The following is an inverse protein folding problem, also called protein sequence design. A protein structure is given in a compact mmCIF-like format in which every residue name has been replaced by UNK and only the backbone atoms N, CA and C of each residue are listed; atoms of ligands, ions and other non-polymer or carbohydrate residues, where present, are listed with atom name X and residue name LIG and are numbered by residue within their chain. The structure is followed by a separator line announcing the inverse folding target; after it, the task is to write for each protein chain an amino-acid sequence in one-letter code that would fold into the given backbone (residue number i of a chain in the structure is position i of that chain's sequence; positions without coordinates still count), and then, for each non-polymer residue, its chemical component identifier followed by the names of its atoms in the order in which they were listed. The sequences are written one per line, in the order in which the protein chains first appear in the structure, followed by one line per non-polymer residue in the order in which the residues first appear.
data_IF_020565648718
#
_entry.id   IF_020565648718
#
_cell.length_a   1.000
_cell.length_b   1.000
_cell.length_c   1.000
_cell.angle_alpha   90.00
_cell.angle_beta   90.00
_cell.angle_gamma   90.00
#
_symmetry.space_group_name_H-M   'P 1'
#
loop_
_entity.id
_entity.type
_entity.pdbx_description
1 polymer ?
#
# COMPACT_ATOMS: atom_id res chain seq x y z
N UNK A 1 15.83 -9.87 -15.63
CA UNK A 1 14.63 -10.42 -15.29
C UNK A 1 13.82 -9.58 -15.39
N UNK A 2 13.81 -8.35 -16.14
CA UNK A 2 12.68 -7.20 -16.03
C UNK A 2 11.34 -7.34 -15.78
N UNK A 3 10.72 -6.80 -15.02
CA UNK A 3 9.70 -6.90 -14.43
C UNK A 3 9.18 -8.41 -13.81
N UNK A 4 9.65 -9.51 -13.38
CA UNK A 4 10.05 -10.58 -12.82
C UNK A 4 9.92 -10.97 -11.42
N UNK A 5 9.54 -11.94 -10.59
CA UNK A 5 10.51 -11.63 -9.12
C UNK A 5 11.53 -12.52 -9.30
N UNK A 6 11.99 -13.02 -9.91
CA UNK A 6 13.20 -12.47 -10.35
C UNK A 6 14.60 -11.62 -10.48
N UNK A 7 13.85 -10.71 -11.11
CA UNK A 7 14.69 -8.81 -10.66
C UNK A 7 15.16 -9.06 -9.25
N UNK A 8 14.58 -9.35 -8.26
CA UNK A 8 15.01 -8.89 -6.99
C UNK A 8 15.76 -9.82 -6.53
N UNK A 9 16.00 -10.99 -7.03
CA UNK A 9 17.58 -12.10 -6.99
C UNK A 9 18.58 -11.42 -7.88
N UNK A 10 18.60 -10.07 -8.41
CA UNK A 10 20.14 -10.22 -8.90
C UNK A 10 20.85 -9.39 -8.36
N UNK A 11 22.17 -9.93 -8.30
CA UNK A 11 22.86 -8.88 -7.36
C UNK A 11 23.75 -8.22 -8.13
N UNK A 12 24.86 -7.11 -7.70
CA UNK A 12 25.46 -6.03 -8.62
C UNK A 12 25.14 -5.89 -9.77
N UNK A 13 24.13 -5.43 -9.39
CA UNK A 13 22.77 -4.58 -10.98
C UNK A 13 23.17 -3.53 -10.75
N UNK A 14 23.62 -2.48 -12.26
CA UNK A 14 23.60 -0.89 -12.08
C UNK A 14 23.10 -0.80 -13.39
N UNK A 15 22.83 0.83 -13.27
CA UNK A 15 22.41 1.59 -14.34
C UNK A 15 23.79 1.62 -15.40
N UNK A 16 23.10 2.30 -16.30
CA UNK A 16 24.29 2.60 -17.53
C UNK A 16 25.26 3.57 -16.70
N UNK A 17 24.56 4.55 -15.55
CA UNK A 17 25.65 5.61 -15.65
C UNK A 17 26.37 4.89 -14.47
N UNK A 18 26.36 4.10 -13.84
CA UNK A 18 26.95 3.01 -12.67
C UNK A 18 26.14 3.31 -11.60
N UNK A 19 25.35 3.63 -11.09
CA UNK A 19 24.51 3.73 -10.09
C UNK A 19 23.84 2.13 -9.91
N UNK A 20 24.08 1.85 -8.50
CA UNK A 20 23.48 0.58 -8.19
C UNK A 20 21.61 0.69 -7.91
N UNK A 21 21.32 -0.60 -8.49
CA UNK A 21 19.94 -1.04 -8.85
C UNK A 21 19.36 -2.02 -8.45
N UNK A 22 17.76 -2.23 -8.30
CA UNK A 22 17.34 -3.77 -7.61
C UNK A 22 17.55 -3.63 -6.02
N UNK A 23 18.13 -5.34 -6.20
CA UNK A 23 18.04 -5.12 -4.49
C UNK A 23 19.43 -4.78 -3.98
N UNK A 24 20.52 -4.00 -4.66
CA UNK A 24 21.74 -3.64 -4.00
C UNK A 24 21.31 -2.22 -3.86
N UNK A 25 20.44 -1.29 -4.61
CA UNK A 25 19.47 -0.15 -4.01
C UNK A 25 19.20 -0.63 -3.26
N UNK A 26 17.86 -1.05 -3.49
CA UNK A 26 17.43 -0.92 -1.82
C UNK A 26 18.18 -0.93 -0.42
N UNK A 27 19.77 -2.19 -0.41
CA UNK A 27 20.17 -2.14 0.71
C UNK A 27 20.92 -0.85 0.55
N UNK A 28 21.13 -0.05 0.00
CA UNK A 28 22.10 0.92 0.04
C UNK A 28 21.19 2.12 0.29
N UNK A 29 19.31 2.39 0.16
CA UNK A 29 18.57 3.19 0.68
C UNK A 29 18.40 2.83 2.28
N UNK A 30 18.92 1.51 2.54
CA UNK A 30 18.76 1.36 3.97
C UNK A 30 17.58 0.96 4.47
N UNK A 31 16.16 0.95 3.76
CA UNK A 31 14.94 0.21 4.30
C UNK A 31 15.28 -1.35 4.77
N UNK A 32 13.95 -1.11 5.42
CA UNK A 32 14.00 -2.60 6.33
C UNK A 32 12.95 -3.95 5.72
N UNK A 33 12.24 -3.41 4.98
CA UNK A 33 10.67 -3.44 4.78
C UNK A 33 10.38 -3.22 3.24
N UNK A 34 10.23 -4.05 2.39
CA UNK A 34 9.54 -4.05 0.83
C UNK A 34 8.03 -4.29 0.67
N UNK A 35 7.45 -3.24 0.48
CA UNK A 35 6.11 -3.06 0.33
C UNK A 35 6.13 -3.69 -1.20
N UNK A 36 5.37 -5.14 -1.25
CA UNK A 36 4.83 -5.28 -3.34
C UNK A 36 3.63 -4.89 -2.95
N UNK A 37 3.48 -4.61 -3.89
CA UNK A 37 1.64 -4.01 -4.69
C UNK A 37 1.23 -5.73 -4.76
N UNK A 38 -0.24 -5.64 -5.14
CA UNK A 38 -0.65 -7.44 -4.84
C UNK A 38 0.18 -8.66 -5.95
N UNK A 39 0.86 -9.23 -5.06
CA UNK A 39 1.08 -10.12 -6.20
C UNK A 39 1.00 -11.54 -6.14
N UNK A 40 -0.07 -12.02 -5.51
CA UNK A 40 -1.15 -12.66 -6.16
C UNK A 40 -1.78 -12.78 -7.39
N UNK A 41 -2.22 -14.36 -7.94
CA UNK A 41 -3.05 -13.83 -8.94
C UNK A 41 -4.78 -12.75 -9.33
N UNK A 42 -4.46 -11.81 -10.36
CA UNK A 42 -5.09 -10.74 -10.45
C UNK A 42 -5.57 -11.61 -11.97
N UNK A 43 -7.22 -10.89 -12.32
CA UNK A 43 -7.89 -11.11 -13.70
C UNK A 43 -6.98 -9.90 -14.75
N UNK A 44 -6.35 -9.25 -14.92
CA UNK A 44 -6.76 -8.09 -15.58
C UNK A 44 -5.35 -7.99 -16.47
N UNK A 45 -4.25 -8.87 -16.36
CA UNK A 45 -3.09 -9.14 -17.33
C UNK A 45 -3.21 -10.78 -17.70
N UNK A 46 -3.54 -10.84 -19.40
CA UNK A 46 -3.43 -12.19 -19.77
C UNK A 46 -2.19 -12.68 -20.08
N UNK A 47 -2.23 -13.88 -19.16
CA UNK A 47 -0.69 -14.59 -18.88
C UNK A 47 -0.39 -15.20 -20.36
N UNK A 48 -1.57 -15.38 -21.44
CA UNK A 48 -1.32 -16.31 -22.93
C UNK A 48 -0.61 -15.24 -23.85
N UNK A 49 -0.70 -13.71 -23.60
CA UNK A 49 0.01 -12.45 -24.30
C UNK A 49 1.17 -12.19 -23.71
N UNK A 50 2.31 -12.77 -23.45
CA UNK A 50 3.74 -12.52 -23.11
C UNK A 50 4.08 -11.48 -24.23
N UNK A 51 3.96 -11.66 -24.85
CA UNK A 51 4.48 -10.10 -26.33
C UNK A 51 3.42 -9.21 -26.43
N UNK A 52 2.39 -8.97 -25.66
CA UNK A 52 1.88 -7.65 -25.63
C UNK A 52 2.09 -7.06 -23.98
N UNK A 53 2.57 -5.51 -24.96
CA UNK A 53 2.52 -4.74 -23.24
C UNK A 53 1.03 -4.77 -22.36
N UNK A 54 1.43 -5.05 -21.39
CA UNK A 54 0.08 -4.78 -20.55
C UNK A 54 0.55 -4.51 -19.15
N UNK A 55 -0.53 -3.69 -18.63
CA UNK A 55 -0.04 -2.92 -17.28
C UNK A 55 -1.46 -3.16 -16.14
N UNK A 56 -1.29 -3.48 -15.02
CA UNK A 56 -2.41 -3.44 -13.89
C UNK A 56 -0.89 -3.15 -12.88
N UNK A 57 -1.97 -2.50 -11.76
CA UNK A 57 -1.14 -3.03 -9.91
C UNK A 57 -1.86 -4.19 -9.55
N UNK A 58 -2.91 -4.87 -10.04
CA UNK A 58 -3.12 -6.34 -9.69
C UNK A 58 -4.13 -6.31 -7.95
N UNK A 59 -4.99 -5.04 -8.46
CA UNK A 59 -5.82 -4.89 -7.23
C UNK A 59 -7.13 -5.10 -7.63
N UNK A 60 -7.20 -6.28 -8.30
CA UNK A 60 -8.33 -7.48 -9.12
C UNK A 60 -8.00 -8.35 -8.92
N UNK A 61 -8.15 -9.18 -7.45
CA UNK A 61 -8.09 -10.29 -7.15
C UNK A 61 -9.11 -11.73 -7.80
N UNK A 62 -8.44 -12.46 -8.03
CA UNK A 62 -8.77 -13.95 -8.74
C UNK A 62 -8.19 -14.97 -7.68
N UNK A 63 -7.06 -15.62 -7.78
CA UNK A 63 -7.02 -16.92 -6.75
C UNK A 63 -5.76 -15.86 -5.47
N UNK A 64 -6.32 -15.61 -4.34
CA UNK A 64 -5.76 -14.95 -3.18
C UNK A 64 -4.55 -16.12 -3.00
N UNK A 65 -4.38 -17.31 -3.01
CA UNK A 65 -3.20 -18.15 -2.47
C UNK A 65 -2.46 -18.94 -3.52
N UNK A 66 -2.06 -18.06 -4.32
CA UNK A 66 -1.57 -18.34 -6.24
C UNK A 66 -0.58 -16.83 -6.60
N UNK A 67 0.53 -16.83 -6.40
CA UNK A 67 1.59 -15.94 -6.66
C UNK A 67 0.78 -16.00 -8.28
N UNK A 68 1.51 -14.31 -8.68
CA UNK A 68 0.54 -13.87 -10.05
C UNK A 68 1.99 -14.30 -11.11
N UNK A 69 0.98 -14.88 -11.83
CA UNK A 69 1.84 -15.65 -13.21
C UNK A 69 2.97 -14.46 -14.19
N UNK A 70 1.67 -13.15 -13.98
CA UNK A 70 2.59 -12.48 -15.09
C UNK A 70 4.07 -12.22 -14.78
N UNK A 71 4.20 -12.04 -13.29
CA UNK A 71 5.82 -11.76 -12.87
C UNK A 71 5.96 -13.10 -13.05
N UNK A 72 5.79 -14.06 -13.05
CA UNK A 72 6.99 -15.29 -13.72
C UNK A 72 7.41 -15.26 -14.47
N UNK A 73 8.54 -16.53 -14.93
CA UNK A 73 9.09 -16.34 -15.95
C UNK A 73 8.55 -17.06 -17.03
N UNK A 74 7.66 -18.28 -16.28
CA UNK A 74 6.77 -19.15 -17.51
C UNK A 74 5.76 -19.27 -16.60
N UNK A 75 4.43 -18.77 -16.94
CA UNK A 75 3.06 -18.91 -16.20
C UNK A 75 2.30 -19.91 -16.91
N UNK A 76 2.96 -20.89 -17.44
CA UNK A 76 2.35 -22.32 -18.09
C UNK A 76 2.47 -22.92 -17.07
N UNK A 77 3.50 -22.78 -16.56
CA UNK A 77 4.34 -24.04 -15.73
C UNK A 77 3.65 -23.99 -14.26
N UNK A 78 3.04 -24.55 -13.27
CA UNK A 78 2.50 -23.91 -12.22
C UNK A 78 3.57 -23.65 -10.76
N UNK A 79 4.42 -24.48 -11.54
CA UNK A 79 5.18 -24.72 -9.70
C UNK A 79 6.40 -23.32 -9.89
N UNK A 80 6.59 -22.36 -11.53
CA UNK A 80 7.18 -21.88 -11.60
C UNK A 80 7.28 -20.43 -11.14
N UNK A 81 5.90 -19.85 -10.88
CA UNK A 81 5.67 -19.04 -10.00
C UNK A 81 5.80 -18.55 -8.73
N UNK A 82 5.35 -20.09 -8.52
CA UNK A 82 5.79 -20.32 -7.03
C UNK A 82 7.22 -20.47 -6.52
N UNK A 83 8.04 -21.32 -7.04
CA UNK A 83 9.60 -21.13 -7.16
C UNK A 83 10.10 -19.73 -7.18
N UNK A 84 9.89 -19.01 -8.12
CA UNK A 84 10.55 -17.72 -8.42
C UNK A 84 9.99 -16.62 -7.07
N UNK A 85 8.55 -16.62 -6.93
CA UNK A 85 8.15 -15.95 -5.63
C UNK A 85 8.81 -16.27 -4.51
N UNK A 86 9.55 -17.40 -3.81
CA UNK A 86 10.33 -17.65 -3.05
C UNK A 86 11.59 -17.32 -2.83
N UNK A 87 11.96 -17.43 -4.37
CA UNK A 87 13.60 -17.16 -4.75
C UNK A 87 13.24 -15.63 -4.55
N UNK A 88 12.84 -14.93 -5.08
CA UNK A 88 12.70 -13.24 -5.04
C UNK A 88 12.73 -13.21 -2.81
N UNK A 89 11.48 -13.70 -2.14
CA UNK A 89 11.44 -13.36 -0.45
C UNK A 89 12.79 -13.78 -0.05
N UNK A 90 13.33 -14.99 -0.63
CA UNK A 90 14.97 -15.74 0.03
C UNK A 90 15.83 -14.63 -0.06
N UNK A 91 15.62 -13.83 -1.62
CA UNK A 91 17.01 -12.69 -1.61
C UNK A 91 16.59 -11.86 -1.16
N UNK A 92 15.87 -11.45 -0.93
CA UNK A 92 15.29 -10.26 -0.06
C UNK A 92 15.38 -9.96 1.35
N UNK A 93 15.37 -11.35 1.89
CA UNK A 93 15.91 -11.72 3.68
C UNK A 93 17.43 -12.01 3.56
N UNK A 94 17.89 -12.35 2.28
CA UNK A 94 19.61 -12.93 2.40
C UNK A 94 20.02 -11.18 2.03
N UNK A 95 19.44 -10.21 1.86
CA UNK A 95 19.65 -8.69 1.50
C UNK A 95 19.16 -8.01 3.44
N UNK A 96 18.91 -9.12 4.48
CA UNK A 96 18.47 -8.24 5.16
C UNK A 96 17.16 -7.14 5.56
N UNK A 97 16.36 -7.77 4.26
CA UNK A 97 15.15 -6.95 3.72
C UNK A 97 14.07 -7.82 4.17
N UNK A 98 13.00 -7.70 4.88
CA UNK A 98 11.67 -7.82 5.10
C UNK A 98 10.95 -7.88 4.07
N UNK A 99 9.74 -8.78 3.87
CA UNK A 99 8.76 -8.71 2.90
C UNK A 99 7.15 -8.35 3.41
N UNK A 100 6.73 -6.85 2.91
CA UNK A 100 4.92 -6.88 3.26
C UNK A 100 4.66 -7.58 2.14
N UNK A 101 3.33 -7.84 1.55
CA UNK A 101 2.04 -8.48 0.54
C UNK A 101 1.56 -7.85 1.25
N UNK A 102 0.70 -6.63 -0.12
CA UNK A 102 -0.30 -5.71 -0.11
C UNK A 102 -1.53 -6.90 -0.42
N UNK A 103 -2.44 -7.30 0.22
CA UNK A 103 -3.50 -8.03 0.35
C UNK A 103 -5.12 -7.04 0.10
N UNK A 104 -5.51 -7.69 -1.00
CA UNK A 104 -7.21 -7.40 -1.10
C UNK A 104 -8.43 -8.28 -0.89
N UNK A 105 -8.71 -8.66 0.72
CA UNK A 105 -9.55 -9.29 0.83
C UNK A 105 -11.00 -8.54 0.92
N UNK A 106 -10.48 -7.26 0.57
CA UNK A 106 -12.22 -6.30 0.52
C UNK A 106 -13.55 -6.61 -0.78
N UNK A 107 -12.36 -7.29 -1.58
CA UNK A 107 -13.21 -7.73 -3.17
C UNK A 107 -12.80 -8.69 -3.76
N UNK A 108 -13.35 -9.19 -4.91
CA UNK A 108 -13.01 -9.74 -5.98
C UNK A 108 -13.19 -8.99 -7.23
N UNK A 109 -11.93 -9.51 -8.70
CA UNK A 109 -12.46 -8.83 -9.75
C UNK A 109 -13.90 -8.58 -10.53
N UNK A 110 -14.35 -10.05 -9.88
CA UNK A 110 -15.78 -10.16 -10.32
C UNK A 110 -16.53 -10.76 -9.35
N UNK A 111 -18.19 -10.33 -9.51
CA UNK A 111 -19.08 -11.34 -8.23
C UNK A 111 -19.49 -12.35 -8.30
N UNK A 112 -20.16 -12.47 -10.01
CA UNK A 112 -21.20 -13.46 -9.83
C UNK A 112 -20.23 -14.43 -10.80
N UNK A 113 -19.45 -14.44 -11.39
CA UNK A 113 -18.38 -15.04 -11.97
C UNK A 113 -17.22 -15.91 -11.02
N UNK A 114 -16.93 -15.31 -9.32
CA UNK A 114 -15.92 -15.24 -8.47
C UNK A 114 -15.88 -16.86 -8.44
N UNK A 115 -15.06 -17.45 -7.79
CA UNK A 115 -14.93 -18.85 -7.12
C UNK A 115 -15.99 -18.74 -6.07
N UNK A 116 -16.51 -17.46 -4.96
CA UNK A 116 -16.79 -17.33 -3.75
C UNK A 116 -18.15 -17.78 -4.46
N UNK A 117 -18.83 -16.97 -5.32
CA UNK A 117 -20.48 -16.89 -5.69
C UNK A 117 -21.06 -18.21 -5.95
N UNK A 118 -19.86 -18.77 -7.14
CA UNK A 118 -20.28 -19.99 -7.58
C UNK A 118 -20.06 -21.15 -7.01
N UNK A 119 -19.98 -21.12 -5.37
CA UNK A 119 -19.50 -22.31 -4.97
C UNK A 119 -20.50 -22.26 -3.93
N UNK A 120 -21.11 -20.69 -3.21
CA UNK A 120 -22.06 -20.61 -2.29
C UNK A 120 -22.40 -19.38 -2.54
N UNK A 121 -23.51 -19.28 -3.44
CA UNK A 121 -24.51 -18.05 -4.17
C UNK A 121 -24.49 -17.23 -2.60
N UNK A 122 -24.70 -15.90 -2.95
CA UNK A 122 -24.77 -15.05 -1.39
C UNK A 122 -23.91 -14.82 -0.43
N UNK A 123 -23.24 -15.41 -0.16
CA UNK A 123 -22.28 -15.58 0.97
C UNK A 123 -21.17 -14.97 1.32
N UNK A 124 -20.13 -14.87 0.67
CA UNK A 124 -18.92 -14.30 0.82
C UNK A 124 -18.94 -12.92 0.63
N UNK A 125 -20.15 -11.82 -0.14
CA UNK A 125 -20.43 -10.60 -0.67
C UNK A 125 -21.40 -10.28 0.26
N UNK A 126 -21.37 -8.61 0.42
CA UNK A 126 -22.84 -8.36 1.16
C UNK A 126 -23.29 -7.84 0.29
N UNK A 127 -24.85 -7.11 0.77
CA UNK A 127 -25.41 -7.07 -0.17
C UNK A 127 -26.46 -4.98 0.54
N UNK A 128 -26.61 -4.84 -0.45
CA UNK A 128 -27.70 -3.99 0.34
C UNK A 128 -29.31 -4.11 0.77
N UNK A 129 -29.81 -3.71 1.19
CA UNK A 129 -31.19 -3.84 2.07
C UNK A 129 -32.35 -4.45 0.80
N UNK A 130 -31.81 -3.97 -0.59
CA UNK A 130 -32.82 -4.62 -1.90
C UNK A 130 -31.99 -5.42 -1.80
N UNK A 131 -30.94 -5.95 -1.84
CA UNK A 131 -30.77 -7.06 -2.71
C UNK A 131 -29.57 -6.69 -3.58
N UNK A 132 -28.91 -6.14 -3.51
CA UNK A 132 -28.60 -5.14 -4.65
C UNK A 132 -26.78 -6.35 -4.45
N UNK A 133 -25.60 -5.97 -4.76
CA UNK A 133 -24.60 -6.21 -4.53
C UNK A 133 -23.69 -4.88 -3.91
N UNK A 134 -23.33 -4.90 -2.21
CA UNK A 134 -22.72 -3.81 -1.60
C UNK A 134 -21.39 -3.14 -2.61
N UNK A 135 -21.13 -2.25 -2.56
CA UNK A 135 -20.01 -1.53 -3.29
C UNK A 135 -18.90 -0.86 -2.46
N UNK A 136 -18.64 -0.66 -0.91
CA UNK A 136 -17.72 0.13 -0.40
C UNK A 136 -16.57 -0.12 -0.65
N UNK A 137 -15.75 -0.80 -1.64
CA UNK A 137 -14.82 -0.89 -2.28
C UNK A 137 -14.90 -0.12 -3.88
N UNK A 138 -16.07 0.70 -4.04
CA UNK A 138 -15.85 0.64 -5.38
C UNK A 138 -15.67 0.38 -6.59
N UNK A 139 -15.65 -0.78 -6.35
CA UNK A 139 -15.10 -1.74 -7.45
C UNK A 139 -15.68 -2.97 -7.54
N UNK A 140 -17.35 -3.10 -6.96
CA UNK A 140 -18.46 -3.57 -7.77
C UNK A 140 -19.19 -4.75 -7.20
N UNK A 141 -18.11 -4.87 -5.31
CA UNK A 141 -18.53 -5.78 -4.47
C UNK A 141 -17.62 -5.69 -3.28
N UNK A 142 -18.49 -5.65 -2.03
CA UNK A 142 -17.42 -5.94 -1.49
C UNK A 142 -17.64 -7.68 -0.32
N UNK A 143 -16.70 -8.07 0.35
CA UNK A 143 -16.50 -9.12 1.19
C UNK A 143 -17.09 -9.00 2.48
N UNK A 144 -17.88 -9.80 2.67
CA UNK A 144 -18.14 -10.13 4.24
C UNK A 144 -17.60 -10.70 5.12
N UNK A 145 -16.53 -10.52 5.70
CA UNK A 145 -15.53 -10.38 6.71
C UNK A 145 -16.17 -11.13 7.84
N UNK A 146 -17.50 -10.14 7.83
CA UNK A 146 -17.72 -10.91 9.60
C UNK A 146 -18.76 -11.91 9.24
N UNK A 147 -18.95 -12.32 8.02
CA UNK A 147 -19.19 -14.20 8.19
C UNK A 147 -18.19 -15.17 8.26
N UNK A 148 -18.69 -15.98 9.13
CA UNK A 148 -17.74 -17.18 9.57
C UNK A 148 -17.12 -17.49 8.65
N UNK A 149 -17.30 -17.86 7.37
CA UNK A 149 -16.54 -18.71 6.89
C UNK A 149 -15.12 -17.89 5.64
N UNK A 150 -15.98 -16.10 5.72
CA UNK A 150 -15.33 -15.73 4.82
C UNK A 150 -14.03 -15.20 6.13
N UNK A 151 -13.99 -14.86 7.42
CA UNK A 151 -12.93 -15.02 8.32
C UNK A 151 -12.59 -15.77 8.02
N UNK A 152 -12.72 -17.48 8.88
CA UNK A 152 -11.68 -18.44 8.47
C UNK A 152 -11.26 -18.39 7.31
N UNK A 153 -11.53 -17.78 5.77
CA UNK A 153 -11.01 -17.93 4.66
C UNK A 153 -9.62 -17.08 4.69
N UNK A 154 -9.63 -15.81 5.37
CA UNK A 154 -8.99 -14.42 5.60
C UNK A 154 -7.85 -14.95 6.48
N UNK A 155 -8.19 -15.29 7.63
CA UNK A 155 -7.23 -16.29 8.39
C UNK A 155 -6.45 -17.18 7.79
N UNK A 156 -6.86 -18.20 7.11
CA UNK A 156 -5.88 -19.35 6.37
C UNK A 156 -5.44 -18.97 5.54
N UNK A 157 -5.86 -18.33 4.36
CA UNK A 157 -5.19 -17.71 3.69
C UNK A 157 -3.81 -16.65 4.10
N UNK A 158 -4.14 -16.07 5.15
CA UNK A 158 -2.60 -14.94 5.56
C UNK A 158 -1.80 -15.93 6.36
N UNK A 159 -2.47 -16.81 7.11
CA UNK A 159 -1.35 -18.06 7.83
C UNK A 159 -0.70 -18.90 6.42
N UNK A 160 -1.30 -19.55 5.42
CA UNK A 160 -0.32 -20.03 4.32
C UNK A 160 0.54 -18.56 3.68
N UNK A 161 0.00 -17.55 3.36
CA UNK A 161 1.31 -17.13 2.89
C UNK A 161 2.24 -16.45 4.24
N UNK A 162 2.28 -16.76 5.26
CA UNK A 162 3.22 -16.37 6.43
C UNK A 162 4.08 -18.24 5.97
N UNK A 163 3.02 -19.03 6.56
CA UNK A 163 3.81 -20.34 6.17
C UNK A 163 4.89 -20.88 5.32
N UNK A 164 4.27 -20.78 4.07
CA UNK A 164 4.60 -21.82 2.77
C UNK A 164 5.37 -20.55 2.09
N UNK A 165 5.78 -18.91 2.25
CA UNK A 165 6.39 -18.09 1.89
C UNK A 165 6.83 -17.05 2.53
N UNK A 166 6.91 -17.44 4.19
CA UNK A 166 7.59 -16.83 4.49
C UNK A 166 7.70 -14.94 4.52
N UNK A 167 6.04 -15.05 4.57
CA UNK A 167 6.07 -13.16 4.83
C UNK A 167 6.22 -12.77 6.01
N UNK A 168 6.88 -11.21 6.18
CA UNK A 168 6.96 -10.55 7.32
C UNK A 168 6.03 -9.54 7.50
N UNK A 169 5.31 -9.39 6.59
CA UNK A 169 4.08 -8.40 7.10
C UNK A 169 2.64 -8.37 6.18
N UNK A 170 1.79 -7.74 6.05
CA UNK A 170 0.65 -7.43 5.61
C UNK A 170 -0.14 -5.65 5.48
N UNK A 171 -0.21 -5.44 4.19
CA UNK A 171 -0.58 -4.18 3.90
C UNK A 171 -2.15 -4.48 3.74
N UNK A 172 -3.56 -4.44 4.63
CA UNK A 172 -4.29 -4.63 3.84
C UNK A 172 -5.36 -3.78 3.24
N UNK A 173 -5.29 -3.69 1.60
CA UNK A 173 -6.13 -2.67 0.94
C UNK A 173 -7.55 -2.30 1.33
N UNK A 174 -7.79 -1.41 1.70
CA UNK A 174 -9.48 -0.64 1.97
C UNK A 174 -9.71 -1.66 3.36
N UNK A 175 -8.77 -1.51 3.83
CA UNK A 175 -8.93 -2.24 5.63
C UNK A 175 -10.15 -1.72 6.55
N UNK A 176 -10.46 -0.83 5.73
CA UNK A 176 -11.89 0.14 6.64
C UNK A 176 -13.40 -0.71 6.37
N UNK A 177 -13.00 -1.74 4.95
CA UNK A 177 -14.35 -2.33 4.84
C UNK A 177 -14.90 -3.72 5.76
N UNK A 178 -13.52 -3.71 6.10
CA UNK A 178 -13.77 -5.05 6.89
C UNK A 178 -13.87 -5.03 8.61
N UNK A 179 -14.24 -6.01 9.01
CA UNK A 179 -14.94 -6.35 11.07
C UNK A 179 -13.67 -6.18 11.77
N UNK A 180 -14.03 -5.04 12.74
CA UNK A 180 -12.85 -5.06 13.76
C UNK A 180 -12.37 -6.40 14.40
N UNK A 181 -13.42 -7.26 14.70
CA UNK A 181 -13.42 -8.73 14.94
C UNK A 181 -12.50 -9.34 14.15
N UNK A 182 -12.69 -9.69 12.74
CA UNK A 182 -11.92 -10.30 12.03
C UNK A 182 -10.57 -9.84 11.69
N UNK A 183 -10.30 -8.50 11.76
CA UNK A 183 -9.06 -8.37 11.96
C UNK A 183 -8.09 -8.22 13.01
N UNK A 184 -8.78 -8.30 14.48
CA UNK A 184 -8.09 -8.91 15.59
C UNK A 184 -8.02 -10.32 15.51
N UNK A 185 -9.20 -11.17 15.23
CA UNK A 185 -8.46 -12.64 14.89
C UNK A 185 -7.60 -12.97 13.96
N UNK A 186 -7.42 -11.94 12.96
CA UNK A 186 -6.12 -12.13 11.88
C UNK A 186 -4.84 -11.91 12.91
N UNK A 187 -4.84 -10.58 13.48
CA UNK A 187 -3.80 -10.57 14.58
C UNK A 187 -3.43 -11.37 14.87
N UNK A 188 -4.52 -11.90 15.67
CA UNK A 188 -4.06 -13.05 17.18
C UNK A 188 -4.02 -14.26 16.47
N UNK A 189 -3.87 -14.44 15.43
CA UNK A 189 -3.68 -15.97 14.75
C UNK A 189 -1.89 -15.29 13.68
N UNK A 190 -1.55 -14.48 13.44
CA UNK A 190 -0.85 -14.28 13.14
C UNK A 190 0.63 -14.41 14.84
N UNK A 191 -0.16 -13.44 15.70
CA UNK A 191 0.80 -13.18 16.84
C UNK A 191 1.55 -14.84 17.36
N UNK A 192 0.63 -15.99 17.41
CA UNK A 192 1.20 -17.18 17.57
C UNK A 192 2.21 -17.85 16.79
N UNK A 193 2.26 -17.67 15.61
CA UNK A 193 2.89 -17.66 14.53
C UNK A 193 4.72 -16.89 14.96
N UNK A 194 4.43 -15.75 14.90
CA UNK A 194 5.16 -14.47 14.81
C UNK A 194 5.11 -13.15 14.88
N UNK A 195 5.34 -13.01 16.12
CA UNK A 195 4.34 -11.41 17.02
C UNK A 195 5.39 -10.35 16.46
N UNK A 196 6.85 -10.52 15.47
CA UNK A 196 7.53 -9.75 14.45
C UNK A 196 6.72 -9.43 13.17
N UNK A 197 5.78 -10.17 12.70
CA UNK A 197 5.10 -9.89 11.74
C UNK A 197 4.30 -8.54 11.38
N UNK A 198 4.34 -7.57 10.71
CA UNK A 198 3.92 -6.09 10.84
C UNK A 198 2.67 -6.51 10.38
N UNK A 199 1.65 -5.82 10.32
CA UNK A 199 0.00 -5.57 9.78
C UNK A 199 -0.46 -4.25 10.16
N UNK A 200 -1.07 -3.67 8.68
CA UNK A 200 -1.56 -2.60 8.85
C UNK A 200 -2.57 -2.10 7.73
N UNK A 201 -3.41 -1.42 7.40
CA UNK A 201 -3.89 -0.94 6.18
C UNK A 201 -4.40 0.50 5.87
N UNK A 202 -5.70 0.78 4.90
CA UNK A 202 -6.07 2.02 5.00
C UNK A 202 -6.99 1.88 5.68
N UNK A 203 -7.49 2.31 6.78
CA UNK A 203 -8.32 3.08 7.45
C UNK A 203 -9.38 3.76 7.24
N UNK A 204 -9.81 2.52 5.66
CA UNK A 204 -11.12 3.86 4.98
C UNK A 204 -11.54 2.72 4.23
N UNK A 205 -12.58 3.09 3.43
CA UNK A 205 -13.01 2.83 2.29
C UNK A 205 -14.05 3.39 1.08
N UNK A 206 -13.75 3.25 -0.31
CA UNK A 206 -13.94 3.99 -1.32
C UNK A 206 -15.54 4.33 -1.36
N UNK A 207 -16.50 3.55 -0.62
CA UNK A 207 -17.96 4.09 -0.22
C UNK A 207 -18.33 3.46 1.39
N UNK A 208 -19.25 3.98 1.17
CA UNK A 208 -20.21 3.64 2.97
C UNK A 208 -20.27 2.14 2.51
N UNK A 209 -19.51 1.40 3.67
CA UNK A 209 -19.73 -0.45 3.82
C UNK A 209 -21.03 -0.50 4.20
N UNK A 210 -21.81 -1.89 4.27
CA UNK A 210 -22.79 -2.32 4.86
C UNK A 210 -23.09 -2.92 6.30
N UNK A 211 -21.73 -2.09 7.06
CA UNK A 211 -21.62 -2.53 8.24
C UNK A 211 -21.90 -0.62 9.17
N UNK A 212 -22.42 -1.50 10.15
CA UNK A 212 -22.14 0.01 11.24
C UNK A 212 -20.60 0.61 11.66
N UNK A 213 -21.15 1.43 11.57
CA UNK A 213 -19.70 2.60 11.64
C UNK A 213 -18.12 1.94 12.71
N UNK A 214 -18.99 1.46 13.95
CA UNK A 214 -18.48 1.43 15.36
C UNK A 214 -17.73 -0.12 15.17
N UNK A 215 -18.12 -0.99 14.01
CA UNK A 215 -17.51 -2.23 13.89
C UNK A 215 -16.87 -2.70 12.61
N UNK A 216 -16.49 -1.29 11.95
CA UNK A 216 -15.95 -1.33 10.60
C UNK A 216 -14.37 -1.23 11.35
N UNK A 217 -12.93 -1.87 10.86
CA UNK A 217 -11.67 -1.49 11.13
C UNK A 217 -11.23 -0.15 10.26
N UNK A 218 -12.19 0.94 10.45
CA UNK A 218 -11.73 2.38 9.91
C UNK A 218 -10.59 3.00 10.82
N UNK A 219 -9.99 3.86 10.71
CA UNK A 219 -8.86 4.35 11.20
C UNK A 219 -9.55 5.03 12.74
N UNK A 220 -10.84 5.19 12.49
CA UNK A 220 -11.40 5.92 13.93
C UNK A 220 -12.09 4.91 14.99
N UNK A 221 -11.28 3.81 14.50
CA UNK A 221 -11.40 2.74 15.31
C UNK A 221 -10.15 1.74 16.17
N UNK A 222 -9.38 2.37 15.53
CA UNK A 222 -7.74 1.65 15.55
C UNK A 222 -7.12 1.73 17.13
N UNK A 223 -8.04 2.60 17.55
CA UNK A 223 -8.15 2.36 19.50
C UNK A 223 -8.64 0.87 19.80
N UNK A 224 -9.31 0.08 19.08
CA UNK A 224 -10.00 -1.40 19.07
C UNK A 224 -9.15 -2.62 17.98
N UNK A 225 -8.19 -1.88 17.42
CA UNK A 225 -7.22 -2.99 17.01
C UNK A 225 -5.82 -3.09 17.83
N UNK A 226 -5.69 -3.20 18.45
CA UNK A 226 -4.16 -3.44 18.82
C UNK A 226 -2.96 -3.85 18.16
N UNK A 227 -1.93 -3.24 17.88
CA UNK A 227 -0.75 -3.98 16.70
C UNK A 227 -1.16 -4.11 15.36
N UNK A 228 -2.15 -3.24 15.22
CA UNK A 228 -2.87 -3.26 13.87
C UNK A 228 -2.53 -1.52 13.53
N UNK A 229 -1.81 -0.97 12.47
CA UNK A 229 -1.62 -0.13 12.02
C UNK A 229 -2.48 0.36 10.76
N UNK A 230 -2.55 2.29 10.82
CA UNK A 230 -3.25 2.78 9.67
C UNK A 230 -2.06 3.55 9.40
N UNK A 231 -2.61 4.05 7.59
CA UNK A 231 -2.32 5.19 7.36
C UNK A 231 -2.74 6.28 7.39
N UNK A 232 -1.82 7.62 7.76
CA UNK A 232 -1.90 8.82 8.19
C UNK A 232 -2.36 9.98 7.23
N UNK A 233 -3.76 9.93 6.33
CA UNK A 233 -4.13 11.04 5.90
C UNK A 233 -3.91 12.60 6.13
N UNK A 234 -3.58 12.30 7.02
CA UNK A 234 -3.73 13.73 8.08
C UNK A 234 -2.35 14.21 7.87
N UNK A 235 -1.47 13.55 8.30
CA UNK A 235 -0.07 13.74 7.86
C UNK A 235 0.15 14.17 6.57
N UNK A 236 -0.36 13.38 5.60
CA UNK A 236 -0.21 13.27 4.11
C UNK A 236 -0.90 14.53 3.63
N UNK A 237 -2.06 15.35 3.82
CA UNK A 237 -2.62 15.83 2.93
C UNK A 237 -2.28 17.37 3.83
N UNK A 238 -1.59 17.36 4.90
CA UNK A 238 -1.12 18.32 5.45
C UNK A 238 -0.36 19.02 5.14
N UNK A 239 0.65 18.21 4.38
CA UNK A 239 1.84 18.25 3.31
C UNK A 239 1.63 18.85 2.64
N UNK A 240 0.98 17.72 1.49
CA UNK A 240 1.23 17.81 0.19
C UNK A 240 -0.57 18.99 -0.11
N UNK A 241 -1.15 18.89 0.32
CA UNK A 241 -2.32 18.97 -0.01
C UNK A 241 -3.44 17.61 -0.27
N UNK A 242 -4.98 17.74 0.31
CA UNK A 242 -6.10 16.57 -0.83
C UNK A 242 -5.54 15.82 -1.50
N UNK A 243 -6.13 14.68 -1.52
CA UNK A 243 -6.26 14.13 -2.86
C UNK A 243 -7.62 14.56 -3.85
N UNK A 244 -8.27 15.15 -3.32
CA UNK A 244 -9.35 15.69 -4.18
C UNK A 244 -8.96 16.76 -5.12
N UNK A 245 -7.91 17.75 -5.16
CA UNK A 245 -7.48 18.30 -6.25
C UNK A 245 -5.99 18.92 -6.08
N UNK A 246 -5.85 17.95 -7.56
CA UNK A 246 -4.19 18.00 -7.46
C UNK A 246 -3.31 19.64 -7.80
N UNK A 247 -4.08 20.48 -8.20
CA UNK A 247 -3.30 22.05 -8.07
C UNK A 247 -3.53 22.01 -6.85
N UNK A 248 -3.82 21.94 -5.69
CA UNK A 248 -4.28 22.73 -4.28
C UNK A 248 -3.06 21.88 -3.23
N UNK A 249 -1.98 22.92 -2.77
CA UNK A 249 -1.04 22.15 -2.11
C UNK A 249 -0.99 22.44 -0.49
N UNK A 250 -0.39 22.41 0.43
CA UNK A 250 -0.52 22.92 2.10
C UNK A 250 0.86 23.38 2.27
N UNK A 251 1.03 22.63 3.33
CA UNK A 251 2.37 23.32 4.17
C UNK A 251 3.72 22.76 3.42
N UNK A 252 4.13 22.19 2.14
CA UNK A 252 4.55 22.21 1.66
C UNK A 252 5.06 23.46 0.68
N UNK A 253 4.20 24.06 -0.14
CA UNK A 253 4.49 25.41 -1.25
C UNK A 253 4.18 26.25 0.28
N UNK A 254 3.87 26.32 1.03
CA UNK A 254 3.96 27.40 1.78
C UNK A 254 2.62 28.04 2.53
N UNK A 255 1.67 27.33 2.35
CA UNK A 255 0.10 27.38 2.56
C UNK A 255 -0.17 27.35 4.11
N UNK A 256 -0.80 28.22 4.84
CA UNK A 256 -0.82 27.85 6.14
C UNK A 256 -2.25 27.46 6.44
N UNK A 257 -2.16 26.60 8.11
CA UNK A 257 -3.34 26.35 8.51
C UNK A 257 -3.02 25.11 8.46
N UNK A 258 -1.95 24.13 8.13
CA UNK A 258 -1.92 22.98 8.16
C UNK A 258 -1.17 22.34 9.13
N UNK A 259 -0.58 23.34 10.08
CA UNK A 259 0.20 22.98 11.07
C UNK A 259 0.13 22.13 12.09
N UNK A 260 -1.31 22.03 11.98
CA UNK A 260 -1.93 20.84 13.13
C UNK A 260 -1.93 19.58 13.10
N UNK A 261 -2.45 18.82 11.43
CA UNK A 261 -2.22 18.02 11.30
C UNK A 261 -0.91 17.44 10.96
N UNK A 262 -0.07 17.88 10.50
CA UNK A 262 1.70 17.69 10.89
C UNK A 262 1.69 17.57 12.14
N UNK A 263 1.18 18.25 13.34
CA UNK A 263 1.98 18.24 14.45
C UNK A 263 0.96 16.72 15.39
N UNK A 264 -0.25 16.05 14.75
CA UNK A 264 -0.67 15.09 14.66
C UNK A 264 0.31 14.06 14.16
N UNK A 265 0.36 13.98 13.27
CA UNK A 265 1.69 13.08 12.54
C UNK A 265 2.80 12.90 13.09
N UNK A 266 3.67 13.69 13.69
CA UNK A 266 4.85 14.14 14.27
C UNK A 266 4.69 13.04 15.63
N UNK A 267 3.01 13.75 16.12
CA UNK A 267 2.78 12.56 17.51
C UNK A 267 3.08 11.15 17.40
N UNK A 268 2.58 10.51 16.08
CA UNK A 268 2.29 8.90 15.80
C UNK A 268 0.65 8.74 15.62
N UNK A 269 -0.17 10.13 15.79
CA UNK A 269 -1.48 10.40 15.97
C UNK A 269 -2.03 9.60 17.53
N UNK A 270 -1.16 9.86 18.59
CA UNK A 270 -1.25 9.62 20.15
C UNK A 270 -1.93 11.07 20.53
N UNK A 271 -2.53 10.52 21.48
CA UNK A 271 -2.84 12.00 22.50
C UNK A 271 -1.56 13.05 22.95
N UNK A 272 -1.41 14.22 22.78
CA UNK A 272 -0.50 14.85 23.18
C UNK A 272 -1.01 16.32 23.31
N UNK A 273 -0.82 16.72 24.35
CA UNK A 273 -1.03 17.98 24.72
C UNK A 273 -0.75 19.08 24.04
N UNK A 274 0.17 19.30 22.83
CA UNK A 274 0.10 20.27 21.89
C UNK A 274 -0.52 20.30 20.48
N UNK A 275 -1.28 18.98 20.58
CA UNK A 275 -2.24 18.64 19.36
C UNK A 275 -3.51 19.42 19.53
N UNK A 276 -4.32 19.62 19.15
CA UNK A 276 -5.72 20.33 19.11
C UNK A 276 -6.40 19.87 17.65
N UNK A 277 -7.03 18.85 18.48
CA UNK A 277 -7.90 17.59 17.34
C UNK A 277 -8.46 18.44 16.83
N UNK A 278 -9.84 19.65 16.61
CA UNK A 278 -10.63 20.19 16.33
C UNK A 278 -10.07 21.02 15.17
N UNK A 279 -8.48 21.14 14.86
CA UNK A 279 -7.72 22.46 13.86
C UNK A 279 -6.85 20.87 13.22
N UNK A 280 -7.44 19.73 13.06
CA UNK A 280 -7.00 18.84 12.43
C UNK A 280 -7.84 18.66 11.45
N UNK A 281 -7.25 17.95 9.97
CA UNK A 281 -8.22 18.08 8.92
C UNK A 281 -9.43 16.84 8.88
N UNK A 282 -9.26 15.77 9.31
CA UNK A 282 -10.16 14.59 8.92
C UNK A 282 -10.63 14.19 10.73
N UNK A 283 -9.71 13.96 11.48
CA UNK A 283 -9.66 13.60 12.67
C UNK A 283 -10.13 14.40 14.19
N UNK A 284 -10.81 13.88 14.97
CA UNK A 284 -11.35 15.54 15.87
C UNK A 284 -11.26 14.65 17.04
N UNK A 285 -10.45 13.71 17.33
CA UNK A 285 -9.48 13.24 18.48
C UNK A 285 -8.47 11.78 17.92
N UNK A 286 -7.10 11.83 18.87
CA UNK A 286 -6.37 10.67 18.46
C UNK A 286 -7.36 9.52 18.47
N UNK A 287 -6.29 8.71 17.50
CA UNK A 287 -7.03 7.36 16.94
C UNK A 287 -6.09 6.14 17.54
N UNK A 288 -4.26 6.43 17.27
CA UNK A 288 -4.03 5.46 17.58
C UNK A 288 -3.46 5.34 19.85
N UNK A 289 -3.34 4.05 19.93
CA UNK A 289 -3.04 3.86 20.78
C UNK A 289 -1.63 4.05 21.70
N UNK A 290 -0.81 3.76 20.35
CA UNK A 290 0.77 3.79 20.31
C UNK A 290 1.01 4.29 18.84
N UNK A 291 2.15 5.10 19.13
CA UNK A 291 3.10 5.51 17.86
C UNK A 291 2.91 4.46 16.70
N UNK A 292 3.50 2.86 16.80
CA UNK A 292 3.78 2.15 16.29
C UNK A 292 2.41 1.56 15.26
N UNK A 293 1.16 2.20 15.75
CA UNK A 293 -0.37 1.82 14.94
C UNK A 293 -0.48 2.91 13.86
N UNK A 294 0.34 4.33 13.54
CA UNK A 294 0.34 5.43 12.46
C UNK A 294 1.72 5.04 11.68
N UNK A 295 1.29 4.68 10.35
CA UNK A 295 2.05 4.89 9.43
C UNK A 295 2.33 6.32 8.64
N UNK A 296 3.04 6.98 9.17
CA UNK A 296 3.57 8.17 8.32
C UNK A 296 4.06 7.95 7.02
N UNK A 297 3.77 9.15 5.96
CA UNK A 297 3.10 8.82 4.40
C UNK A 297 3.34 10.14 4.40
N UNK A 298 3.99 10.78 2.69
CA UNK A 298 3.38 11.67 2.19
C UNK A 298 2.97 11.27 0.46
N UNK A 299 3.63 10.05 0.33
CA UNK A 299 3.00 9.38 -1.05
C UNK A 299 3.36 7.98 -1.47
N UNK A 300 2.26 7.45 -1.85
CA UNK A 300 2.25 6.04 -2.61
C UNK A 300 2.02 5.37 -3.85
N UNK A 301 1.54 4.73 -3.68
CA UNK A 301 1.29 4.08 -5.42
C UNK A 301 -0.15 4.87 -5.78
N UNK A 302 -1.42 5.55 -5.18
CA UNK A 302 -2.61 6.12 -5.50
C UNK A 302 -2.09 7.40 -5.51
N UNK A 303 -2.74 8.13 -6.61
CA UNK A 303 -2.70 9.82 -6.70
C UNK A 303 -1.30 10.03 -7.26
N UNK A 304 -1.52 11.50 -7.50
CA UNK A 304 0.34 11.64 -7.73
C UNK A 304 1.06 11.49 -6.87
N UNK A 305 1.93 10.74 -7.20
CA UNK A 305 3.71 10.61 -6.43
C UNK A 305 3.93 11.93 -6.21
N UNK A 306 5.11 12.40 -5.05
CA UNK A 306 5.19 13.39 -4.74
C UNK A 306 5.92 14.54 -5.51
N UNK A 307 6.59 14.19 -6.88
CA UNK A 307 7.48 14.92 -7.43
C UNK A 307 6.07 15.62 -8.17
N UNK A 308 5.69 14.65 -9.11
CA UNK A 308 4.41 14.93 -9.77
C UNK A 308 3.84 16.12 -8.91
N UNK A 309 3.09 15.93 -7.42
CA UNK A 309 2.02 16.49 -7.11
C UNK A 309 3.13 18.31 -6.51
N UNK A 310 4.10 17.98 -6.20
CA UNK A 310 4.73 19.34 -5.99
C UNK A 310 4.90 20.53 -6.83
N UNK A 311 5.35 19.74 -8.49
CA UNK A 311 5.30 20.38 -9.46
C UNK A 311 3.86 20.85 -9.94
N UNK A 312 2.85 20.37 -9.66
CA UNK A 312 1.59 20.44 -10.27
C UNK A 312 1.33 22.03 -9.39
N UNK A 313 1.08 21.92 -8.28
CA UNK A 313 1.09 22.70 -7.00
C UNK A 313 2.17 24.07 -7.03
N UNK A 314 3.30 24.22 -7.74
CA UNK A 314 4.08 24.75 -7.72
C UNK A 314 4.94 24.83 -9.06
N UNK A 315 4.32 25.27 -9.89
CA UNK A 315 4.96 25.05 -11.53
C UNK A 315 6.12 25.72 -12.05
N UNK A 316 6.02 27.02 -11.47
CA UNK A 316 7.05 28.33 -11.88
C UNK A 316 8.64 27.39 -10.64
N UNK A 317 8.32 26.29 -9.94
CA UNK A 317 9.26 26.23 -8.81
C UNK A 317 10.68 25.38 -10.23
N UNK A 318 11.90 25.54 -9.41
CA UNK A 318 12.94 25.23 -10.05
C UNK A 318 13.06 24.05 -9.48
N UNK A 319 13.88 22.61 -10.20
CA UNK A 319 14.03 21.49 -10.25
C UNK A 319 15.27 21.86 -8.68
N UNK A 320 15.49 22.16 -8.41
CA UNK A 320 16.31 21.96 -7.09
C UNK A 320 15.53 22.84 -5.47
N UNK A 321 14.45 23.36 -6.29
CA UNK A 321 13.50 23.81 -5.21
C UNK A 321 12.35 22.67 -4.53
N UNK A 322 12.33 21.90 -5.60
CA UNK A 322 11.40 20.83 -5.74
C UNK A 322 11.73 19.58 -5.06
N UNK A 323 13.21 19.48 -5.11
CA UNK A 323 14.01 18.81 -4.51
C UNK A 323 14.42 18.60 -3.14
N UNK A 324 14.52 20.39 -2.90
CA UNK A 324 14.27 20.63 -1.38
C UNK A 324 13.21 20.50 -0.82
N UNK A 325 12.05 20.76 -1.35
CA UNK A 325 10.87 20.83 -0.91
C UNK A 325 10.59 18.92 -0.58
N UNK A 326 10.78 18.02 -1.76
CA UNK A 326 11.03 16.68 -1.15
C UNK A 326 11.35 16.40 -0.23
N UNK A 327 13.09 16.70 -0.24
CA UNK A 327 13.79 16.42 1.37
C UNK A 327 13.05 16.62 2.27
N UNK A 328 12.56 17.91 2.63
CA UNK A 328 11.74 18.58 3.72
C UNK A 328 10.15 18.09 4.03
N UNK A 329 9.54 17.23 2.69
CA UNK A 329 8.19 16.29 3.19
C UNK A 329 9.24 14.64 3.74
N UNK A 330 10.18 14.02 3.42
CA UNK A 330 10.57 12.34 3.93
C UNK A 330 11.22 12.94 4.56
N UNK A 331 11.96 14.56 5.37
CA UNK A 331 12.04 15.04 6.98
C UNK A 331 11.10 14.56 7.91
N UNK A 332 10.00 15.27 7.44
CA UNK A 332 8.79 15.00 8.09
C UNK A 332 8.47 13.31 8.32
N UNK A 333 8.70 12.85 7.03
CA UNK A 333 7.71 11.53 7.55
C UNK A 333 9.48 10.33 8.34
N UNK A 334 10.15 10.76 8.51
CA UNK A 334 11.82 10.09 9.14
C UNK A 334 11.86 10.53 10.30
N UNK A 335 11.41 11.41 10.47
CA UNK A 335 11.72 12.06 11.85
C UNK A 335 10.44 12.00 12.74
N UNK A 336 9.34 12.10 12.18
CA UNK A 336 7.97 11.94 13.37
C UNK A 336 7.72 10.40 13.99
N UNK A 337 7.77 10.56 15.13
CA UNK A 337 7.09 9.51 15.71
C UNK A 337 5.65 8.31 14.82
N UNK A 338 6.13 7.10 14.88
CA UNK A 338 5.33 5.78 14.27
C UNK A 338 6.15 5.10 13.04
N UNK A 339 5.78 4.92 11.61
CA UNK A 339 6.47 3.80 11.26
C UNK A 339 6.51 4.53 9.84
N UNK A 340 7.65 4.99 9.63
CA UNK A 340 7.70 5.41 7.95
C UNK A 340 7.36 4.52 6.76
N UNK A 341 7.03 5.24 5.98
CA UNK A 341 7.00 4.34 4.55
C UNK A 341 7.27 5.68 3.63
N UNK A 342 8.02 4.73 2.44
CA UNK A 342 8.38 5.66 1.48
C UNK A 342 7.70 5.43 0.32
N UNK A 343 7.39 5.63 -1.07
CA UNK A 343 7.08 5.12 -1.91
C UNK A 343 8.71 4.87 -2.93
N UNK A 344 8.61 3.61 -3.64
CA UNK A 344 9.24 3.70 -4.45
C UNK A 344 9.92 4.51 -5.51
N UNK A 345 10.73 5.51 -5.25
CA UNK A 345 11.45 5.80 -6.40
C UNK A 345 11.20 7.48 -5.78
N UNK A 346 10.26 7.81 -4.67
CA UNK A 346 10.42 9.28 -4.37
C UNK A 346 11.71 9.90 -3.90
N UNK A 347 12.77 8.74 -3.63
CA UNK A 347 14.10 8.56 -2.69
C UNK A 347 14.99 9.25 -4.00
N UNK A 348 14.17 9.60 -5.73
CA UNK A 348 15.01 9.75 -6.60
C UNK A 348 14.50 10.68 -7.57
N UNK A 349 12.73 11.61 -6.92
CA UNK A 349 12.18 12.39 -7.44
C UNK A 349 11.45 11.50 -8.70
N UNK A 350 11.01 10.61 -8.53
CA UNK A 350 10.11 9.82 -9.45
C UNK A 350 9.01 10.45 -9.76
N UNK A 351 8.35 10.81 -11.56
CA UNK A 351 7.68 11.25 -11.97
C UNK A 351 6.68 9.98 -12.26
N UNK A 352 5.29 10.33 -12.52
CA UNK A 352 4.44 9.26 -13.55
C UNK A 352 3.88 10.43 -14.68
N UNK A 353 4.43 11.54 -14.62
CA UNK A 353 4.24 12.22 -15.56
C UNK A 353 2.73 13.20 -15.74
N UNK A 354 2.44 13.11 -14.14
CA UNK A 354 1.37 14.18 -13.66
C UNK A 354 0.17 13.02 -14.28
N UNK A 355 0.06 11.87 -14.02
CA UNK A 355 -0.97 10.65 -14.03
C UNK A 355 -1.28 10.81 -12.56
N UNK A 356 -2.69 11.04 -12.10
CA UNK A 356 -3.25 10.73 -10.76
C UNK A 356 -3.48 9.29 -10.64
N UNK A 357 -3.85 8.21 -11.52
CA UNK A 357 -4.45 7.49 -11.23
C UNK A 357 -3.64 6.59 -12.70
N UNK A 358 -2.82 5.84 -11.88
CA UNK A 358 -2.11 5.47 -13.28
C UNK A 358 -1.71 3.35 -12.82
N UNK A 359 -3.47 3.02 -12.24
CA UNK A 359 -3.27 1.53 -12.29
C UNK A 359 -3.25 0.70 -13.12
N UNK A 360 -3.27 1.31 -14.76
CA UNK A 360 -3.24 0.12 -15.76
C UNK A 360 -2.89 1.27 -17.14
N UNK A 361 -2.12 2.20 -16.57
CA UNK A 361 -1.17 3.12 -17.35
C UNK A 361 -0.05 2.51 -17.56
N UNK A 362 0.39 2.61 -18.84
CA UNK A 362 1.42 1.75 -19.39
C UNK A 362 2.86 1.96 -18.31
N UNK A 363 3.54 1.15 -19.09
CA UNK A 363 5.19 1.12 -17.95
C UNK A 363 5.89 2.17 -18.20
N UNK A 364 5.39 3.14 -20.08
CA UNK A 364 5.86 4.45 -19.86
C UNK A 364 5.55 5.32 -19.03
N UNK A 365 4.68 5.21 -17.78
CA UNK A 365 4.13 6.19 -16.63
C UNK A 365 4.82 5.22 -15.70
N UNK A 366 4.87 4.12 -15.56
CA UNK A 366 4.77 3.78 -14.08
C UNK A 366 6.64 2.85 -13.71
N UNK A 367 7.20 2.63 -15.04
CA UNK A 367 8.34 2.15 -14.69
C UNK A 367 9.23 3.30 -13.68
N UNK A 368 10.24 2.61 -13.01
CA UNK A 368 10.94 3.15 -12.16
C UNK A 368 12.27 3.75 -13.27
N UNK A 369 12.52 5.04 -13.54
CA UNK A 369 13.41 5.46 -14.18
C UNK A 369 14.58 5.59 -13.71
N UNK A 370 15.47 4.73 -13.89
CA UNK A 370 16.87 4.51 -13.04
C UNK A 370 17.99 5.98 -13.30
N UNK A 371 17.47 6.65 -14.37
CA UNK A 371 18.48 7.59 -14.65
C UNK A 371 18.07 9.02 -13.76
N UNK A 372 17.04 8.95 -12.83
CA UNK A 372 16.57 10.04 -12.06
C UNK A 372 17.42 9.86 -10.32
N UNK A 373 17.98 8.32 -10.15
CA UNK A 373 18.89 8.08 -9.51
C UNK A 373 20.56 8.80 -9.30
N UNK A 374 20.73 9.13 -10.58
CA UNK A 374 22.01 9.88 -11.33
C UNK A 374 21.91 11.65 -10.79
N UNK A 375 20.59 11.77 -11.81
CA UNK A 375 19.99 13.16 -11.86
C UNK A 375 19.66 13.89 -10.35
N UNK A 376 19.07 13.45 -9.54
CA UNK A 376 18.98 13.52 -7.96
C UNK A 376 19.36 12.93 -7.42
N UNK A 377 20.71 13.13 -7.23
CA UNK A 377 21.65 12.17 -6.37
C UNK A 377 21.91 12.49 -5.24
N UNK A 378 21.68 14.02 -5.00
CA UNK A 378 21.61 14.88 -3.98
C UNK A 378 20.09 14.36 -2.87
N UNK A 379 18.99 13.85 -3.82
CA UNK A 379 17.74 13.72 -2.95
C UNK A 379 17.70 12.34 -2.45
N UNK A 380 18.53 11.23 -3.32
CA UNK A 380 19.22 10.05 -2.66
C UNK A 380 20.35 9.72 -1.42
#
# INVERSE_FOLDING_TARGET
NKGKFLALTEQGTTSSSGEKTGIDHLKELGITHVHLLPSYDYASVDETKLDKAQYNWGYDPQNYNVPDGSYSTDPYKPDVRIREFKQMVQALHKAGIRVVLDVVYNHTFNTDESNFERTVPGYFYRQTKDGQWANGSGCGNETASDRAMMRKYMIESILYWINEYHIDGFRFDLMGIHDIETMNEIRAAIDKIDPSIFMYGEGWAASSPQLEADRLAMKANVEKMPRIAAFSDEMRDGLRGGWDDDTKGAFLVGEPGHEMSIKFGIVGAIEHPQVISDSVNYSKKPWALQPTQMISYVSCHDDMCLADRLKATMPDASVEELAALQKLAETFVFTSQGVPFIFAGDEMMRDKKGVHNSYNSPDSINTIDWKNKTAHKDVF
#
